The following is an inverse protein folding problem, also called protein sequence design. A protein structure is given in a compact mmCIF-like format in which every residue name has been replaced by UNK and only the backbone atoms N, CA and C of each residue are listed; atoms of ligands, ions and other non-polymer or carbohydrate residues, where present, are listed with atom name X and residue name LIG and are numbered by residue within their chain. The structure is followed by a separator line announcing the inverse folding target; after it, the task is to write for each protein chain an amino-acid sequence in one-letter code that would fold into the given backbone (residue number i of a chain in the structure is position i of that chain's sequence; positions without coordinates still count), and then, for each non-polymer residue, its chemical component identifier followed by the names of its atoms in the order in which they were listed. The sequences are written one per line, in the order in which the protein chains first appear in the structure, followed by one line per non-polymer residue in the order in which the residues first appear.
data_IF_838096397167
#
_entry.id   IF_838096397167
#
_cell.length_a   1.000
_cell.length_b   1.000
_cell.length_c   1.000
_cell.angle_alpha   90.00
_cell.angle_beta   90.00
_cell.angle_gamma   90.00
#
_symmetry.space_group_name_H-M   'P 1'
#
loop_
_entity.id
_entity.type
_entity.pdbx_description
1 polymer ?
#
# COMPACT_ATOMS: atom_id res chain seq x y z
N UNK A 1 -10.37 -18.25 -3.94
CA UNK A 1 -9.64 -19.27 -4.90
C UNK A 1 -10.13 -18.95 -6.13
N UNK A 2 -9.04 -18.53 -7.13
CA UNK A 2 -9.14 -17.76 -8.87
C UNK A 2 -9.34 -19.14 -9.64
N UNK A 3 -10.27 -18.54 -11.06
CA UNK A 3 -9.81 -19.45 -11.67
C UNK A 3 -8.66 -20.11 -12.55
N UNK A 4 -7.58 -18.91 -11.96
CA UNK A 4 -6.36 -19.00 -12.36
C UNK A 4 -5.62 -20.59 -11.32
N UNK A 5 -6.20 -20.31 -10.12
CA UNK A 5 -5.80 -21.39 -9.14
C UNK A 5 -6.82 -22.78 -9.12
N UNK A 6 -7.56 -23.01 -10.20
CA UNK A 6 -7.91 -24.20 -11.11
C UNK A 6 -7.06 -24.31 -12.37
N UNK A 7 -6.69 -23.78 -12.36
CA UNK A 7 -5.61 -24.51 -14.35
C UNK A 7 -4.92 -25.78 -14.00
N UNK A 8 -4.37 -25.70 -13.07
CA UNK A 8 -3.45 -27.08 -12.53
C UNK A 8 -4.13 -28.29 -12.39
N UNK A 9 -5.67 -28.26 -12.24
CA UNK A 9 -6.53 -28.73 -12.17
C UNK A 9 -7.24 -29.04 -13.26
N UNK A 10 -6.19 -30.24 -13.99
CA UNK A 10 -6.86 -30.24 -15.39
C UNK A 10 -8.12 -30.10 -16.01
N UNK A 11 -8.65 -29.85 -17.02
CA UNK A 11 -10.30 -29.70 -17.05
C UNK A 11 -11.17 -30.35 -16.94
N UNK A 12 -11.26 -31.77 -16.69
CA UNK A 12 -12.57 -32.64 -16.07
C UNK A 12 -12.32 -33.63 -14.49
N UNK A 13 -11.42 -32.55 -14.04
CA UNK A 13 -11.23 -33.00 -12.46
C UNK A 13 -12.74 -31.97 -11.88
N UNK A 14 -13.31 -33.11 -11.24
CA UNK A 14 -14.83 -33.01 -10.31
C UNK A 14 -14.31 -30.94 -9.65
N UNK A 15 -12.96 -31.22 -8.91
CA UNK A 15 -12.77 -30.01 -7.70
C UNK A 15 -12.87 -28.73 -8.73
N UNK A 16 -12.08 -29.25 -9.67
CA UNK A 16 -12.12 -27.67 -10.66
C UNK A 16 -13.63 -27.33 -11.05
N UNK A 17 -14.69 -28.22 -11.47
CA UNK A 17 -15.96 -28.23 -11.47
C UNK A 17 -16.50 -27.52 -10.90
N UNK A 18 -16.99 -28.21 -9.35
CA UNK A 18 -17.04 -27.54 -8.30
C UNK A 18 -16.47 -26.35 -7.96
N UNK A 19 -15.58 -25.79 -7.75
CA UNK A 19 -14.62 -24.83 -7.14
C UNK A 19 -14.87 -23.62 -8.60
N UNK A 20 -15.35 -23.41 -9.64
CA UNK A 20 -16.01 -22.93 -10.84
C UNK A 20 -17.22 -22.43 -10.54
N UNK A 21 -18.20 -23.59 -10.26
CA UNK A 21 -19.70 -23.27 -9.90
C UNK A 21 -19.90 -22.69 -9.19
N UNK A 22 -19.12 -22.34 -8.00
CA UNK A 22 -19.35 -22.11 -6.39
C UNK A 22 -18.87 -20.38 -6.89
N UNK A 23 -17.79 -20.35 -7.93
CA UNK A 23 -17.52 -18.46 -8.47
C UNK A 23 -18.44 -18.26 -9.04
N UNK A 24 -18.70 -19.08 -9.97
CA UNK A 24 -19.91 -18.48 -10.83
C UNK A 24 -21.29 -18.44 -10.15
N UNK A 25 -21.52 -19.04 -8.92
CA UNK A 25 -22.74 -19.40 -8.08
C UNK A 25 -22.84 -17.85 -7.44
N UNK A 26 -21.15 -17.60 -7.20
CA UNK A 26 -21.57 -15.92 -6.43
C UNK A 26 -21.36 -15.25 -7.31
N UNK A 27 -20.57 -14.77 -8.12
CA UNK A 27 -21.25 -13.75 -9.26
C UNK A 27 -22.25 -13.34 -9.83
N UNK A 28 -23.06 -14.54 -9.74
CA UNK A 28 -24.62 -14.20 -9.91
C UNK A 28 -25.56 -14.22 -8.78
N UNK A 29 -24.94 -14.10 -8.09
CA UNK A 29 -25.84 -13.55 -6.64
C UNK A 29 -25.53 -11.83 -6.42
N UNK A 30 -23.56 -11.71 -6.36
CA UNK A 30 -23.68 -10.40 -5.96
C UNK A 30 -24.89 -9.33 -7.05
N UNK A 31 -24.59 -10.38 -8.76
CA UNK A 31 -24.81 -8.96 -9.98
C UNK A 31 -26.55 -9.41 -9.50
N UNK A 32 -27.33 -10.09 -9.13
CA UNK A 32 -28.46 -9.99 -8.91
C UNK A 32 -29.06 -9.86 -7.97
N UNK A 33 -28.59 -9.26 -7.01
CA UNK A 33 -28.41 -8.31 -5.62
C UNK A 33 -27.96 -6.87 -5.63
N UNK A 34 -26.73 -6.71 -6.48
CA UNK A 34 -26.32 -5.20 -6.53
C UNK A 34 -26.40 -4.37 -5.92
N UNK A 35 -28.15 -3.95 -6.89
CA UNK A 35 -28.75 -2.46 -5.77
C UNK A 35 -28.81 -2.63 -4.44
N UNK A 36 -29.09 -3.97 -3.71
CA UNK A 36 -29.64 -4.12 -2.06
C UNK A 36 -28.01 -4.26 -1.27
N UNK A 37 -27.01 -4.39 -2.47
CA UNK A 37 -25.37 -4.24 -2.08
C UNK A 37 -25.02 -2.77 -1.95
N UNK A 38 -25.06 -2.24 -2.76
CA UNK A 38 -24.82 -0.97 -3.18
C UNK A 38 -25.64 0.07 -2.35
N UNK A 39 -26.92 -0.27 -2.14
CA UNK A 39 -27.66 0.29 -0.69
C UNK A 39 -27.39 0.38 0.72
N UNK A 40 -26.53 -0.86 0.90
CA UNK A 40 -25.75 -1.19 2.05
C UNK A 40 -24.38 -0.71 2.59
N UNK A 41 -23.74 -0.88 1.47
CA UNK A 41 -22.21 -0.73 1.67
C UNK A 41 -21.51 0.71 0.54
N UNK A 42 -22.77 1.22 0.26
CA UNK A 42 -22.62 2.64 -0.84
C UNK A 42 -21.73 2.45 -1.89
N UNK A 43 -20.76 1.66 -2.22
CA UNK A 43 -20.43 0.98 -3.78
C UNK A 43 -20.42 -0.45 -3.01
N UNK A 44 -20.63 -1.09 -4.22
CA UNK A 44 -20.66 -2.63 -4.96
C UNK A 44 -19.47 -2.93 -6.48
N UNK A 45 -18.03 -2.70 -5.76
CA UNK A 45 -16.87 -2.50 -6.62
C UNK A 45 -16.35 -4.71 -6.84
N UNK A 46 -17.06 -4.94 -8.05
CA UNK A 46 -16.35 -6.47 -8.02
C UNK A 46 -15.10 -6.16 -8.25
N UNK A 47 -14.16 -6.31 -7.23
CA UNK A 47 -12.47 -6.70 -7.72
C UNK A 47 -12.32 -8.08 -8.49
N UNK A 48 -13.05 -8.49 -9.41
CA UNK A 48 -12.22 -9.67 -10.71
C UNK A 48 -12.86 -10.51 -9.38
N UNK A 49 -12.39 -11.82 -10.68
CA UNK A 49 -12.49 -13.58 -10.22
C UNK A 49 -11.40 -13.60 -9.17
N UNK A 50 -10.91 -12.93 -8.29
CA UNK A 50 -9.57 -13.47 -7.02
C UNK A 50 -10.62 -13.11 -5.94
N UNK A 51 -11.20 -13.53 -5.01
CA UNK A 51 -11.13 -13.76 -3.64
C UNK A 51 -10.38 -12.94 -2.53
N UNK A 52 -8.60 -13.64 -3.28
CA UNK A 52 -7.21 -12.89 -2.27
C UNK A 52 -7.02 -11.30 -2.93
N UNK A 53 -7.92 -11.06 -4.27
CA UNK A 53 -7.31 -9.94 -4.33
C UNK A 53 -8.14 -8.69 -3.65
N UNK A 54 -9.43 -9.09 -3.43
CA UNK A 54 -10.63 -8.57 -2.71
C UNK A 54 -9.71 -8.23 -1.03
N UNK A 55 -9.97 -9.49 -0.45
CA UNK A 55 -9.08 -9.52 0.86
C UNK A 55 -7.75 -8.66 0.87
N UNK A 56 -6.93 -8.71 -0.37
CA UNK A 56 -5.85 -7.80 -0.18
C UNK A 56 -6.46 -6.29 -0.03
N UNK A 57 -7.21 -6.06 -1.16
CA UNK A 57 -7.24 -4.55 -1.24
C UNK A 57 -8.04 -3.82 0.24
N UNK A 58 -8.36 -4.91 0.77
CA UNK A 58 -9.33 -4.43 1.78
C UNK A 58 -7.97 -4.17 2.69
N UNK A 59 -6.95 -5.08 3.37
CA UNK A 59 -5.93 -5.23 3.87
C UNK A 59 -4.90 -3.79 3.50
N UNK A 60 -4.81 -3.44 2.43
CA UNK A 60 -4.56 -2.41 1.60
C UNK A 60 -4.98 -1.23 2.23
N UNK A 61 -6.22 -1.16 2.26
CA UNK A 61 -7.13 0.02 2.84
C UNK A 61 -6.59 0.17 4.38
N UNK A 62 -6.73 -0.90 4.92
CA UNK A 62 -6.69 -1.14 6.59
C UNK A 62 -5.10 -0.47 7.16
N UNK A 63 -4.01 -0.76 6.19
CA UNK A 63 -3.07 -0.20 6.77
C UNK A 63 -2.89 1.24 6.71
N UNK A 64 -3.65 1.79 5.63
CA UNK A 64 -3.74 3.29 5.18
C UNK A 64 -4.43 3.83 6.56
N UNK A 65 -5.43 3.26 6.54
CA UNK A 65 -6.75 4.00 7.67
C UNK A 65 -5.53 4.13 9.00
N UNK A 66 -5.39 2.95 9.45
CA UNK A 66 -4.59 2.83 10.73
C UNK A 66 -3.45 3.82 10.64
N UNK A 67 -2.55 3.61 10.02
CA UNK A 67 -1.29 4.64 10.12
C UNK A 67 -1.93 6.25 10.06
N UNK A 68 -2.92 6.72 9.50
CA UNK A 68 -3.13 7.87 8.90
C UNK A 68 -4.56 8.53 10.32
N UNK A 69 -4.83 7.47 10.62
CA UNK A 69 -5.92 7.76 12.07
C UNK A 69 -5.02 8.09 13.13
N UNK A 70 -3.67 7.49 13.05
CA UNK A 70 -2.68 7.56 14.16
C UNK A 70 -2.20 8.86 14.14
N UNK A 71 -1.81 9.12 12.77
CA UNK A 71 -1.17 10.72 12.34
C UNK A 71 -1.77 11.70 12.64
N UNK A 72 -3.01 11.53 12.71
CA UNK A 72 -4.16 12.76 13.13
C UNK A 72 -4.50 12.92 14.57
N UNK A 73 -4.26 11.56 15.22
CA UNK A 73 -4.48 11.70 16.75
C UNK A 73 -2.82 12.09 17.96
N UNK A 74 -1.82 12.04 17.11
CA UNK A 74 -0.82 12.45 17.07
C UNK A 74 -0.79 14.00 17.24
N UNK A 75 -1.29 14.69 15.89
CA UNK A 75 -1.17 16.02 15.77
C UNK A 75 -2.26 16.69 16.73
N UNK A 76 -2.94 15.55 17.17
CA UNK A 76 -3.98 16.86 18.35
C UNK A 76 -3.38 16.61 19.11
N UNK A 77 -2.66 15.62 19.84
CA UNK A 77 -2.13 15.31 20.82
C UNK A 77 -0.93 16.43 21.12
N UNK A 78 -0.13 16.71 19.84
CA UNK A 78 0.92 18.17 19.56
C UNK A 78 0.21 19.20 19.88
N UNK A 79 -0.94 19.32 19.46
CA UNK A 79 -2.12 20.50 19.61
C UNK A 79 -2.60 20.57 20.67
N UNK A 80 -2.76 19.82 21.48
CA UNK A 80 -3.46 19.73 22.98
C UNK A 80 -2.10 20.18 23.90
N UNK A 81 -0.80 19.88 23.63
CA UNK A 81 0.06 20.11 24.30
C UNK A 81 0.45 21.49 24.41
N UNK A 82 0.10 22.26 23.57
CA UNK A 82 0.21 23.40 23.07
C UNK A 82 -1.11 24.51 23.24
N UNK A 83 -2.10 24.23 23.88
CA UNK A 83 -3.10 24.82 24.25
C UNK A 83 -4.42 24.76 23.04
N UNK A 84 -4.13 24.07 21.84
CA UNK A 84 -5.10 24.16 21.02
C UNK A 84 -5.99 22.59 20.81
N UNK A 85 -7.28 22.79 20.57
CA UNK A 85 -8.30 21.82 20.28
C UNK A 85 -8.16 21.33 19.11
N UNK A 86 -8.57 19.72 18.88
CA UNK A 86 -8.61 19.30 17.73
C UNK A 86 -9.59 20.07 16.29
N UNK A 87 -10.24 20.45 17.23
CA UNK A 87 -11.48 21.11 15.98
C UNK A 87 -10.25 22.63 15.76
N UNK A 88 -9.43 23.02 15.94
CA UNK A 88 -8.81 24.22 15.54
C UNK A 88 -7.35 23.88 14.78
N UNK A 89 -7.35 22.59 14.69
CA UNK A 89 -6.45 22.06 13.92
C UNK A 89 -7.48 21.24 12.42
N UNK A 90 -8.28 21.18 12.68
CA UNK A 90 -9.00 20.12 11.67
C UNK A 90 -9.09 20.99 10.40
N UNK A 91 -9.29 22.30 10.18
CA UNK A 91 -9.15 22.69 8.10
C UNK A 91 -7.56 22.17 8.00
N UNK A 92 -6.54 22.63 8.97
CA UNK A 92 -5.18 22.47 8.24
C UNK A 92 -5.24 20.61 7.96
N UNK A 93 -5.96 20.07 8.57
CA UNK A 93 -5.17 18.62 8.87
C UNK A 93 -6.03 17.81 7.63
N UNK A 94 -7.77 18.45 7.13
CA UNK A 94 -8.28 17.91 5.72
C UNK A 94 -7.52 18.25 4.96
N UNK A 95 -6.91 20.02 4.71
CA UNK A 95 -6.07 20.38 3.73
C UNK A 95 -4.95 19.32 3.41
N UNK A 96 -3.89 18.97 4.33
CA UNK A 96 -2.91 18.42 4.45
C UNK A 96 -3.27 16.69 4.12
N UNK A 97 -4.93 16.12 4.39
CA UNK A 97 -4.83 15.04 4.15
C UNK A 97 -5.55 14.59 2.66
N UNK A 98 -5.63 15.51 2.08
CA UNK A 98 -6.40 15.91 0.74
C UNK A 98 -5.05 15.90 -0.27
N UNK A 99 -4.35 17.00 -0.14
CA UNK A 99 -2.71 16.68 -0.01
C UNK A 99 -2.47 16.00 -1.01
N UNK A 100 -2.53 14.57 0.13
CA UNK A 100 -1.98 13.10 -0.24
C UNK A 100 -2.21 12.36 -1.28
N UNK A 101 -4.10 12.63 -1.67
CA UNK A 101 -4.01 12.09 -2.98
C UNK A 101 -3.16 12.51 -4.31
N UNK A 102 -3.22 13.38 -3.89
CA UNK A 102 -1.91 14.23 -5.31
C UNK A 102 -0.65 13.53 -5.47
N UNK A 103 -0.22 13.43 -4.08
CA UNK A 103 1.23 12.69 -3.59
C UNK A 103 1.03 11.67 -4.34
N UNK A 104 -0.15 10.54 -3.81
CA UNK A 104 -0.02 9.10 -4.46
C UNK A 104 0.16 9.19 -5.93
N UNK A 105 -1.12 9.82 -6.47
CA UNK A 105 -0.96 9.97 -7.65
C UNK A 105 0.41 9.87 -8.93
N UNK A 106 1.27 11.29 -8.44
CA UNK A 106 2.64 11.72 -8.56
C UNK A 106 3.55 10.29 -8.07
N UNK A 107 3.43 9.77 -7.35
CA UNK A 107 4.78 8.75 -6.83
C UNK A 107 4.02 7.46 -7.64
N UNK A 108 2.75 7.12 -7.87
CA UNK A 108 2.49 5.94 -8.18
C UNK A 108 2.96 5.19 -9.86
N UNK A 109 3.03 6.31 -10.30
CA UNK A 109 3.44 5.85 -11.73
C UNK A 109 5.14 5.85 -12.05
N UNK A 110 6.13 6.56 -10.83
CA UNK A 110 6.98 6.77 -10.65
C UNK A 110 7.67 5.37 -10.52
N UNK A 111 6.77 4.81 -9.29
CA UNK A 111 7.12 3.83 -8.06
C UNK A 111 7.18 2.33 -9.37
N UNK A 112 6.11 2.47 -9.96
CA UNK A 112 5.95 1.43 -11.37
C UNK A 112 6.74 1.15 -12.06
N UNK A 113 7.44 2.46 -12.59
CA UNK A 113 8.63 2.30 -13.16
C UNK A 113 10.05 2.00 -13.09
N UNK A 114 9.73 1.66 -11.21
CA UNK A 114 11.01 1.71 -10.46
C UNK A 114 11.97 3.02 -10.67
N UNK A 115 11.42 4.26 -10.60
CA UNK A 115 12.26 5.85 -11.15
C UNK A 115 12.46 6.18 -9.90
N UNK A 116 13.08 6.56 -9.13
CA UNK A 116 13.68 7.41 -7.79
C UNK A 116 14.37 8.39 -7.58
N UNK A 117 14.50 8.90 -9.13
CA UNK A 117 15.39 10.47 -8.98
C UNK A 117 14.67 11.22 -7.90
N UNK A 118 16.17 11.87 -7.10
CA UNK A 118 15.92 13.06 -6.75
C UNK A 118 15.76 14.47 -6.75
N UNK A 119 15.07 14.48 -8.22
CA UNK A 119 14.63 15.80 -9.17
C UNK A 119 13.73 16.84 -8.48
N UNK A 120 12.57 16.41 -7.79
CA UNK A 120 11.86 16.90 -7.15
C UNK A 120 11.61 16.90 -5.57
N UNK A 121 12.35 15.80 -5.00
CA UNK A 121 12.44 15.49 -3.31
C UNK A 121 13.90 14.43 -3.27
N UNK A 122 14.34 14.74 -2.15
CA UNK A 122 15.39 14.01 -1.80
C UNK A 122 15.21 13.13 -0.32
N UNK A 123 15.50 12.28 0.13
CA UNK A 123 15.40 11.09 0.92
C UNK A 123 16.41 12.44 2.50
N UNK A 124 17.07 12.68 1.89
CA UNK A 124 17.94 13.61 2.96
C UNK A 124 17.08 14.24 3.59
N UNK A 125 16.29 15.61 2.83
CA UNK A 125 15.33 16.37 2.70
C UNK A 125 14.23 15.91 3.97
N UNK A 126 13.54 14.75 3.51
CA UNK A 126 12.81 13.76 4.07
C UNK A 126 13.02 13.61 5.38
N UNK A 127 14.00 13.15 5.52
CA UNK A 127 14.50 12.88 7.27
C UNK A 127 14.63 14.44 8.09
N UNK A 128 15.48 15.25 7.58
CA UNK A 128 15.16 16.26 8.56
C UNK A 128 14.47 16.66 8.49
N UNK A 129 13.26 16.94 7.82
CA UNK A 129 11.79 17.31 8.11
C UNK A 129 11.06 16.13 8.70
N UNK A 130 11.28 15.11 9.01
CA UNK A 130 10.83 14.08 10.08
C UNK A 130 10.98 14.27 11.18
N UNK A 131 12.90 14.55 10.97
CA UNK A 131 13.66 14.69 12.57
C UNK A 131 13.43 15.91 13.53
N UNK A 132 12.69 16.88 12.82
CA UNK A 132 12.43 17.86 12.95
C UNK A 132 10.62 17.88 13.77
N UNK A 133 10.36 16.73 12.73
CA UNK A 133 8.39 16.34 13.39
C UNK A 133 8.88 15.82 15.00
N UNK A 134 9.91 14.72 14.99
CA UNK A 134 10.26 14.25 16.06
C UNK A 134 10.92 15.23 17.16
N UNK A 135 11.59 15.74 16.98
CA UNK A 135 12.28 16.98 17.81
C UNK A 135 11.01 17.38 18.63
N UNK A 136 10.30 18.01 17.85
CA UNK A 136 8.75 18.94 18.10
C UNK A 136 8.04 18.56 19.27
N UNK A 137 7.54 16.60 18.99
CA UNK A 137 7.16 16.13 19.67
C UNK A 137 8.03 15.77 21.16
N UNK A 138 8.87 15.48 21.31
CA UNK A 138 10.06 15.49 22.36
C UNK A 138 9.98 16.51 22.88
N UNK A 139 10.39 17.56 22.76
CA UNK A 139 10.18 18.87 23.44
C UNK A 139 8.79 19.30 24.00
N UNK A 140 7.80 18.94 23.19
CA UNK A 140 6.09 19.22 23.84
C UNK A 140 6.25 18.41 24.77
N UNK A 141 7.03 17.39 25.27
CA UNK A 141 6.59 15.46 26.47
C UNK A 141 5.40 15.07 26.11
N UNK A 142 5.06 14.82 24.32
CA UNK A 142 3.70 14.17 23.72
C UNK A 142 4.89 12.43 23.12
N UNK A 143 4.11 11.76 23.41
CA UNK A 143 4.53 10.47 23.19
C UNK A 143 4.71 10.95 21.66
N UNK A 144 6.16 9.98 21.37
CA UNK A 144 7.25 9.94 20.00
C UNK A 144 7.53 8.79 19.51
N UNK A 145 6.57 7.53 19.60
CA UNK A 145 6.31 6.65 19.30
C UNK A 145 6.55 6.46 17.78
N UNK A 146 5.32 7.12 17.13
CA UNK A 146 5.15 7.08 15.77
C UNK A 146 6.22 7.66 14.91
N UNK A 147 6.35 9.55 15.06
CA UNK A 147 7.88 10.06 14.71
C UNK A 147 8.83 9.31 14.96
N UNK A 148 9.34 8.64 15.56
CA UNK A 148 10.36 7.79 15.97
C UNK A 148 10.93 6.82 14.88
N UNK A 149 9.57 5.61 14.76
CA UNK A 149 9.20 4.97 13.62
C UNK A 149 9.38 5.37 12.28
N UNK A 150 8.71 6.53 12.24
CA UNK A 150 9.11 7.18 10.78
C UNK A 150 10.44 8.12 10.59
N UNK A 151 10.78 8.75 11.37
CA UNK A 151 12.36 8.87 11.31
C UNK A 151 13.24 7.38 11.17
N UNK A 152 13.50 6.11 11.59
CA UNK A 152 14.29 5.17 11.52
C UNK A 152 13.79 4.44 10.22
N UNK A 153 12.56 4.67 9.16
CA UNK A 153 12.23 4.05 7.97
C UNK A 153 13.73 5.34 7.19
N UNK A 154 13.43 6.10 7.35
CA UNK A 154 14.37 7.16 6.53
C UNK A 154 15.60 7.26 6.46
N UNK A 155 16.48 7.01 8.41
CA UNK A 155 17.52 6.55 8.10
C UNK A 155 18.17 5.30 7.86
N UNK A 156 17.15 4.19 7.90
CA UNK A 156 17.47 3.00 6.82
C UNK A 156 17.43 3.59 5.22
N UNK A 157 17.05 4.35 4.22
CA UNK A 157 17.28 4.48 3.38
C UNK A 157 18.36 5.46 3.28
N UNK A 158 19.29 6.25 4.22
CA UNK A 158 20.24 6.96 4.05
C UNK A 158 21.32 6.13 4.07
N UNK A 159 21.23 4.91 4.85
CA UNK A 159 22.31 3.90 5.52
C UNK A 159 21.98 3.08 3.89
N UNK A 160 21.49 2.80 3.17
CA UNK A 160 21.08 1.87 2.30
C UNK A 160 21.86 2.59 0.97
N UNK A 161 22.13 4.04 1.18
CA UNK A 161 22.79 5.25 0.38
C UNK A 161 22.27 5.68 -0.50
N UNK A 162 20.64 5.85 -0.15
CA UNK A 162 19.50 6.65 -1.49
C UNK A 162 19.54 8.04 -0.69
N UNK A 163 20.34 8.62 -0.19
CA UNK A 163 20.30 10.18 0.25
C UNK A 163 20.03 11.04 -0.66
N UNK A 164 20.51 11.04 -2.17
CA UNK A 164 20.06 12.00 -3.27
C UNK A 164 19.17 11.28 -3.90
N UNK A 165 18.22 10.34 -3.81
CA UNK A 165 17.39 9.82 -4.63
C UNK A 165 15.72 10.17 -3.58
N UNK A 166 15.20 10.34 -4.08
CA UNK A 166 13.43 10.75 -4.09
C UNK A 166 13.22 9.68 -2.50
N UNK A 167 12.29 10.04 -1.78
CA UNK A 167 11.93 9.23 -0.54
C UNK A 167 10.76 8.20 -1.03
N UNK A 168 10.54 8.08 -2.12
CA UNK A 168 9.66 6.89 -3.13
C UNK A 168 10.64 5.93 -3.04
N UNK A 169 11.79 6.30 -2.92
CA UNK A 169 13.05 4.71 -2.70
C UNK A 169 13.02 3.71 -1.33
N UNK A 170 11.94 4.62 -0.24
CA UNK A 170 11.85 3.74 0.63
C UNK A 170 11.10 2.26 0.30
N UNK A 171 10.25 2.15 -0.54
CA UNK A 171 8.89 0.99 -1.12
C UNK A 171 10.39 -0.25 -1.31
N UNK A 172 10.98 0.30 -2.26
CA UNK A 172 12.05 -1.02 -2.13
C UNK A 172 12.95 -1.65 -1.06
N UNK A 173 12.77 -0.65 0.27
CA UNK A 173 13.42 -1.36 1.62
C UNK A 173 12.07 -2.01 2.63
N UNK A 174 10.81 -1.58 2.58
CA UNK A 174 9.57 -1.84 2.46
C UNK A 174 9.16 -3.17 2.12
N UNK A 175 9.61 -3.27 0.80
CA UNK A 175 9.42 -4.44 0.03
C UNK A 175 10.31 -5.76 0.95
N UNK A 176 9.85 -7.29 0.19
CA UNK A 176 10.64 -8.49 1.29
C UNK A 176 11.82 -8.59 0.62
N UNK A 177 12.91 -8.62 1.19
CA UNK A 177 14.41 -8.64 0.80
C UNK A 177 14.17 -10.17 -0.06
N UNK A 178 14.26 -10.10 -1.57
CA UNK A 178 14.31 -11.06 -2.30
C UNK A 178 13.70 -10.68 -3.84
N UNK A 179 13.36 -9.86 -4.36
CA UNK A 179 12.85 -9.84 -5.13
C UNK A 179 12.91 -8.39 -6.50
N UNK A 180 14.44 -8.76 -6.57
CA UNK A 180 14.40 -7.30 -7.32
C UNK A 180 13.85 -7.83 -9.03
N UNK A 181 12.92 -7.14 -9.44
CA UNK A 181 12.38 -7.03 -10.59
C UNK A 181 13.08 -7.53 -11.74
N UNK A 182 13.36 -8.48 -12.25
CA UNK A 182 14.02 -9.29 -13.37
C UNK A 182 14.10 -8.57 -13.98
N UNK A 183 15.01 -8.16 -14.89
CA UNK A 183 14.99 -7.38 -16.39
C UNK A 183 14.10 -8.54 -17.40
N UNK A 184 13.38 -7.97 -18.24
CA UNK A 184 12.69 -9.09 -18.93
C UNK A 184 12.93 -10.05 -19.42
N UNK A 185 12.53 -11.37 -18.96
CA UNK A 185 13.18 -12.49 -20.01
C UNK A 185 12.26 -12.85 -21.05
N UNK A 186 13.21 -11.80 -21.95
CA UNK A 186 12.98 -12.31 -23.81
C UNK A 186 12.79 -13.55 -23.77
N UNK A 187 11.47 -14.02 -24.72
CA UNK A 187 11.38 -15.05 -25.08
C UNK A 187 11.99 -16.34 -25.61
N UNK A 188 12.83 -17.27 -24.79
CA UNK A 188 13.37 -18.66 -25.26
C UNK A 188 12.72 -19.74 -24.84
N UNK A 189 12.12 -20.01 -25.86
CA UNK A 189 11.77 -21.48 -25.44
C UNK A 189 13.30 -22.12 -25.69
N UNK A 190 13.34 -23.50 -24.03
CA UNK A 190 14.46 -24.33 -24.20
C UNK A 190 13.85 -25.23 -24.39
N UNK A 191 13.46 -25.73 -25.77
CA UNK A 191 13.61 -27.00 -26.38
C UNK A 191 14.56 -27.84 -25.91
N UNK A 192 14.71 -28.60 -24.44
CA UNK A 192 15.51 -29.90 -24.07
C UNK A 192 14.81 -30.68 -23.87
N UNK A 193 14.18 -31.79 -24.40
CA UNK A 193 13.27 -32.52 -23.64
C UNK A 193 14.78 -33.64 -23.16
N UNK A 194 14.74 -34.24 -22.03
CA UNK A 194 14.62 -35.85 -21.82
C UNK A 194 13.90 -36.35 -20.98
N UNK A 195 13.70 -37.46 -21.86
CA UNK A 195 13.14 -38.76 -21.67
C UNK A 195 13.45 -39.56 -20.15
N UNK A 196 12.56 -40.16 -19.56
CA UNK A 196 12.68 -41.31 -18.71
C UNK A 196 14.02 -42.51 -19.24
N UNK A 197 14.74 -42.55 -17.80
CA UNK A 197 15.52 -43.93 -17.45
C UNK A 197 14.98 -43.41 -16.33
#
# INVERSE_FOLDING_TARGET
MTAAALEPLGADSELQKACADALNGWERLVRRHRPVLEALTGRVEHQGEDPGLAALSYQLGMVMFWTSMLSFWQAVALARANGLKAADILPHATETADSLAQFFAFYAERIDAGVHDGDVDRLAMGLASAEHVLHTHTEAGVDSTLPAAVVDLFRRGMEAGHAGDSFSSLVELLAKPGDPTGPGTDGRVREDGLSLR
#
